data_IF_998507947193
#
_entry.id   IF_998507947193
#
_cell.length_a   1.000
_cell.length_b   1.000
_cell.length_c   1.000
_cell.angle_alpha   90.00
_cell.angle_beta   90.00
_cell.angle_gamma   90.00
#
_symmetry.space_group_name_H-M   'P 1'
#
loop_
_entity.id
_entity.type
_entity.pdbx_description
1 polymer ?
#
# COMPACT_ATOMS: atom_id res chain seq x y z
N UNK A 1 2.39 13.19 10.90
CA UNK A 1 1.91 12.30 10.10
C UNK A 1 0.77 13.49 9.20
N UNK A 2 1.25 13.99 8.21
CA UNK A 2 0.49 14.96 7.74
C UNK A 2 -0.60 15.00 6.71
N UNK A 3 -1.61 13.68 7.02
CA UNK A 3 -2.85 12.85 6.20
C UNK A 3 -4.07 14.13 6.76
N UNK A 4 -4.87 14.33 5.85
CA UNK A 4 -6.21 15.23 5.46
C UNK A 4 -6.97 13.93 5.23
N UNK A 5 -7.86 13.89 5.76
CA UNK A 5 -9.01 13.51 6.07
C UNK A 5 -10.14 13.58 5.04
N UNK A 6 -10.41 12.98 4.09
CA UNK A 6 -11.59 14.08 3.24
C UNK A 6 -12.92 13.43 2.68
N UNK A 7 -13.67 13.26 2.99
CA UNK A 7 -15.22 12.68 3.27
C UNK A 7 -15.73 13.22 1.25
N UNK A 8 -15.84 12.07 0.89
CA UNK A 8 -16.03 12.24 -0.93
C UNK A 8 -16.82 10.83 -0.80
N UNK A 9 -18.12 10.47 -1.96
CA UNK A 9 -18.79 9.41 -1.65
C UNK A 9 -17.40 8.20 -2.95
N UNK A 10 -16.61 8.93 -3.64
CA UNK A 10 -15.40 8.09 -4.13
C UNK A 10 -14.05 7.42 -3.74
N UNK A 11 -14.65 7.66 -2.54
CA UNK A 11 -13.31 7.17 -1.34
C UNK A 11 -13.61 5.93 -0.74
N UNK A 12 -12.84 5.27 -0.42
CA UNK A 12 -12.23 3.46 -0.03
C UNK A 12 -13.91 3.33 0.89
N UNK A 13 -13.68 4.02 1.87
CA UNK A 13 -14.22 3.17 3.31
C UNK A 13 -15.53 4.23 4.08
N UNK A 14 -16.66 4.11 4.20
CA UNK A 14 -17.81 5.09 3.59
C UNK A 14 -17.31 6.18 3.02
N UNK A 15 -16.63 6.35 2.34
CA UNK A 15 -16.65 7.53 1.01
C UNK A 15 -15.10 8.21 1.77
N UNK A 16 -14.39 7.41 2.36
CA UNK A 16 -13.30 8.98 2.54
C UNK A 16 -12.30 8.28 2.02
N UNK A 17 -11.43 9.63 1.55
CA UNK A 17 -9.75 9.55 1.37
C UNK A 17 -9.01 10.79 2.02
N UNK A 18 -7.34 9.73 2.08
CA UNK A 18 -6.79 10.63 2.62
C UNK A 18 -5.71 11.31 1.45
N UNK A 19 -5.32 12.90 2.12
CA UNK A 19 -4.87 13.76 1.03
C UNK A 19 -3.36 13.93 2.01
N UNK A 20 -2.48 13.51 0.80
CA UNK A 20 -0.84 13.93 1.96
C UNK A 20 -0.17 14.78 0.49
N UNK A 21 0.26 15.94 0.52
CA UNK A 21 1.24 16.74 -0.27
C UNK A 21 -0.02 17.13 -1.76
N UNK A 22 -1.19 17.40 -1.97
CA UNK A 22 -2.06 17.60 -2.72
C UNK A 22 -2.45 16.19 -3.58
N UNK A 23 -1.90 14.90 -2.91
CA UNK A 23 -2.32 13.99 -3.68
C UNK A 23 -3.36 12.97 -2.70
N UNK A 24 -4.01 12.28 -3.56
CA UNK A 24 -4.91 11.13 -2.72
C UNK A 24 -4.32 9.42 -2.39
N UNK A 25 -4.24 9.68 -1.02
CA UNK A 25 -3.60 8.14 -0.91
C UNK A 25 -4.19 7.06 -1.47
N UNK A 26 -3.47 5.85 -2.29
CA UNK A 26 -4.46 4.58 -2.64
C UNK A 26 -4.20 3.95 -1.57
N UNK A 27 -4.97 2.93 -0.68
CA UNK A 27 -5.10 1.78 0.11
C UNK A 27 -4.81 0.74 -0.78
N UNK A 28 -6.01 0.17 -1.83
CA UNK A 28 -5.94 -1.01 -2.40
C UNK A 28 -6.62 0.00 -3.74
N UNK A 29 -5.25 -0.57 -4.85
CA UNK A 29 -5.52 -0.28 -6.13
C UNK A 29 -6.88 -0.35 -6.76
N UNK A 30 -6.68 -2.13 -6.75
CA UNK A 30 -7.56 -2.92 -7.28
C UNK A 30 -9.31 -2.70 -6.78
N UNK A 31 -9.39 -2.33 -5.43
CA UNK A 31 -10.71 -2.13 -5.38
C UNK A 31 -11.08 -0.66 -5.46
N UNK A 32 -10.13 0.41 -5.49
CA UNK A 32 -10.60 1.93 -6.32
C UNK A 32 -10.95 1.77 -7.70
N UNK A 33 -9.93 0.96 -8.77
CA UNK A 33 -10.52 1.13 -10.13
C UNK A 33 -11.38 0.23 -10.74
N UNK A 34 -11.72 -0.63 -9.42
CA UNK A 34 -13.46 -1.04 -9.94
C UNK A 34 -14.64 0.49 -9.31
N UNK A 35 -14.27 1.01 -8.06
CA UNK A 35 -15.29 1.85 -8.24
C UNK A 35 -15.55 3.10 -8.44
N UNK A 36 -14.16 3.34 -9.31
CA UNK A 36 -13.98 4.45 -10.11
C UNK A 36 -13.97 4.69 -11.65
N UNK A 37 -14.22 2.80 -12.22
CA UNK A 37 -14.45 2.62 -13.35
C UNK A 37 -13.07 2.69 -13.99
N UNK A 38 -11.95 3.01 -13.48
CA UNK A 38 -10.78 3.20 -14.06
C UNK A 38 -10.23 1.27 -14.15
N UNK A 39 -9.57 1.43 -15.78
CA UNK A 39 -9.04 0.13 -15.97
C UNK A 39 -7.46 0.43 -15.96
N UNK A 40 -6.81 1.68 -15.98
CA UNK A 40 -5.36 1.87 -15.87
C UNK A 40 -5.08 2.22 -14.63
N UNK A 41 -3.66 2.62 -14.12
CA UNK A 41 -3.16 3.19 -13.33
C UNK A 41 -3.04 4.97 -13.58
N UNK A 42 -2.52 4.98 -15.11
CA UNK A 42 -2.52 6.41 -15.26
C UNK A 42 -4.12 7.31 -15.38
N UNK A 43 -5.14 6.34 -15.63
CA UNK A 43 -6.39 7.22 -15.21
C UNK A 43 -6.76 7.47 -13.84
N UNK A 44 -6.03 6.91 -13.19
CA UNK A 44 -5.88 7.05 -11.38
C UNK A 44 -5.09 8.26 -10.93
N UNK A 45 -4.11 8.88 -11.58
CA UNK A 45 -3.32 9.55 -11.80
C UNK A 45 -4.07 11.08 -12.32
N UNK A 46 -4.58 10.60 -13.10
CA UNK A 46 -5.74 11.67 -13.61
C UNK A 46 -6.41 12.04 -12.56
N UNK A 47 -6.78 11.31 -11.99
CA UNK A 47 -7.83 11.35 -10.93
C UNK A 47 -7.35 12.35 -9.43
N UNK A 48 -5.91 12.30 -9.67
CA UNK A 48 -5.28 13.08 -8.51
C UNK A 48 -4.92 11.95 -7.30
N UNK A 49 -4.70 10.76 -7.64
CA UNK A 49 -4.17 9.79 -6.54
C UNK A 49 -2.60 9.42 -7.09
N UNK A 50 -1.85 9.18 -5.64
CA UNK A 50 -0.24 8.65 -5.51
C UNK A 50 -0.42 7.23 -5.83
N UNK A 51 -0.29 6.92 -7.45
CA UNK A 51 -0.62 5.84 -7.41
C UNK A 51 1.24 5.02 -7.94
N UNK A 52 2.23 6.27 -7.66
CA UNK A 52 3.65 6.05 -7.99
C UNK A 52 3.76 5.98 -6.03
N UNK A 53 3.64 6.11 -5.55
CA UNK A 53 4.00 6.05 -3.97
C UNK A 53 3.52 4.76 -3.52
N UNK A 54 2.38 4.71 -3.91
CA UNK A 54 1.49 2.67 -3.54
C UNK A 54 2.57 2.07 -4.43
N UNK A 55 2.86 2.20 -5.23
CA UNK A 55 3.47 1.21 -6.59
C UNK A 55 4.86 0.88 -5.87
N UNK A 56 5.53 1.63 -5.38
CA UNK A 56 7.16 2.15 -4.82
C UNK A 56 6.85 1.39 -3.25
N UNK A 57 5.98 1.57 -2.29
CA UNK A 57 5.66 0.23 -1.53
C UNK A 57 5.04 -0.69 -1.25
N UNK A 58 4.20 -0.98 -2.44
CA UNK A 58 3.96 -2.35 -3.10
C UNK A 58 5.37 -3.36 -3.63
N UNK A 59 6.25 -2.51 -4.15
CA UNK A 59 7.08 -3.18 -4.34
C UNK A 59 8.22 -3.67 -3.83
N UNK A 60 8.30 -2.72 -2.78
CA UNK A 60 9.21 -2.75 -1.35
C UNK A 60 8.78 -3.63 -0.47
N UNK A 61 7.15 -4.04 -0.38
CA UNK A 61 6.93 -5.03 0.48
C UNK A 61 6.81 -6.22 -0.50
N UNK A 62 7.48 -6.31 -1.89
CA UNK A 62 7.06 -7.55 -2.56
C UNK A 62 9.06 -8.31 -2.57
N UNK A 63 9.65 -7.19 -2.47
CA UNK A 63 11.13 -7.15 -2.19
C UNK A 63 11.14 -7.68 -1.00
N UNK A 64 10.65 -7.43 0.04
CA UNK A 64 10.71 -8.06 1.69
C UNK A 64 10.13 -9.30 1.39
N UNK A 65 9.28 -9.49 1.25
CA UNK A 65 8.67 -11.03 1.01
C UNK A 65 9.45 -11.88 0.02
N UNK A 66 10.08 -11.73 -0.99
CA UNK A 66 11.08 -12.37 -1.75
C UNK A 66 12.22 -12.40 -0.66
N UNK A 67 12.50 -11.54 0.17
CA UNK A 67 13.76 -11.91 1.32
C UNK A 67 13.80 -12.52 2.53
N UNK A 68 12.61 -12.86 2.79
CA UNK A 68 11.38 -13.59 3.98
C UNK A 68 11.77 -14.87 2.92
N UNK A 69 11.42 -15.44 1.81
CA UNK A 69 11.57 -16.61 1.31
C UNK A 69 12.69 -17.21 1.22
N UNK A 70 14.36 -16.24 0.76
CA UNK A 70 15.27 -16.38 1.07
C UNK A 70 15.95 -16.92 2.25
N UNK A 71 15.65 -16.10 2.84
CA UNK A 71 16.31 -15.95 4.58
C UNK A 71 15.66 -17.25 5.81
N UNK A 72 14.54 -17.38 5.47
CA UNK A 72 13.17 -18.19 6.16
C UNK A 72 14.24 -19.25 6.25
N UNK A 73 13.97 -19.52 7.38
CA UNK A 73 14.41 -21.24 8.24
C UNK A 73 13.67 -22.48 8.11
N UNK A 74 11.86 -21.58 8.52
CA UNK A 74 11.03 -22.31 8.63
C UNK A 74 9.58 -21.24 8.38
N UNK A 75 8.53 -21.99 7.15
CA UNK A 75 7.96 -21.55 6.21
C UNK A 75 7.14 -21.03 7.31
N UNK A 76 6.34 -19.71 7.27
CA UNK A 76 5.38 -19.08 7.94
C UNK A 76 5.11 -18.55 9.59
N UNK A 77 7.06 -18.60 9.74
CA UNK A 77 7.12 -17.80 11.34
C UNK A 77 8.01 -16.38 11.17
N UNK A 78 7.91 -15.53 11.74
CA UNK A 78 8.26 -14.48 11.68
C UNK A 78 10.18 -14.44 11.88
N UNK A 79 10.86 -13.55 11.03
CA UNK A 79 12.17 -13.88 11.74
C UNK A 79 12.85 -13.00 12.04
N UNK A 80 13.44 -13.10 13.30
CA UNK A 80 13.87 -11.76 13.80
C UNK A 80 14.89 -11.02 13.24
N UNK A 81 14.78 -9.74 12.96
CA UNK A 81 16.04 -8.93 12.63
C UNK A 81 17.20 -8.52 13.39
N UNK A 82 17.04 -7.53 14.12
CA UNK A 82 17.62 -6.93 14.65
C UNK A 82 16.75 -5.57 15.40
N UNK A 83 17.17 -5.33 16.82
CA UNK A 83 16.56 -3.73 17.84
C UNK A 83 14.64 -4.38 17.51
N UNK A 84 14.20 -5.60 17.89
CA UNK A 84 12.98 -5.84 18.47
C UNK A 84 12.04 -5.60 16.90
N UNK A 85 12.56 -5.58 15.60
CA UNK A 85 12.57 -5.55 14.35
C UNK A 85 12.23 -7.16 14.03
N UNK A 86 10.96 -7.35 13.27
CA UNK A 86 10.61 -8.95 13.30
C UNK A 86 10.13 -8.61 11.33
N UNK A 87 10.54 -9.72 10.54
CA UNK A 87 9.97 -9.65 8.89
C UNK A 87 9.39 -10.95 9.38
N UNK A 88 8.00 -10.30 8.56
CA UNK A 88 6.63 -11.67 8.61
C UNK A 88 6.62 -12.16 7.01
N UNK A 89 6.14 -13.49 6.62
CA UNK A 89 5.91 -13.60 5.54
C UNK A 89 5.00 -12.95 4.32
N UNK A 90 4.24 -11.56 4.58
CA UNK A 90 4.07 -11.28 4.01
C UNK A 90 4.38 -10.17 3.16
N UNK A 91 6.00 -9.73 3.76
CA UNK A 91 7.16 -9.03 3.75
C UNK A 91 6.93 -7.44 4.72
N UNK A 92 5.83 -7.53 5.23
CA UNK A 92 5.44 -6.74 6.57
C UNK A 92 6.73 -6.84 8.08
N UNK A 93 7.01 -5.58 8.46
CA UNK A 93 7.85 -5.48 9.77
C UNK A 93 7.05 -5.11 10.84
N UNK A 94 7.19 -5.37 11.98
CA UNK A 94 6.66 -4.77 13.25
C UNK A 94 7.69 -5.23 13.98
#
# INVERSE_FOLDING_TARGET
>A
MGFEKVLDDRGYDSGAYYVKDGKKWIFDIVALKQKQGATSDDELKILGYDVDTYNLVKNESNELAELYQDIAVEDGEPMYLEGGVYLYPDGSIR
#
